data_IF_530048427822
#
_entry.id   IF_530048427822
#
_cell.length_a   1.000
_cell.length_b   1.000
_cell.length_c   1.000
_cell.angle_alpha   90.00
_cell.angle_beta   90.00
_cell.angle_gamma   90.00
#
_symmetry.space_group_name_H-M   'P 1'
#
loop_
_entity.id
_entity.type
_entity.pdbx_description
1 polymer ?
#
# COMPACT_ATOMS: atom_id res chain seq x y z
N UNK A 1 -0.44 -7.09 -24.69
CA UNK A 1 0.82 -8.14 -25.10
C UNK A 1 1.62 -8.19 -24.08
N UNK A 2 1.11 -8.81 -22.85
CA UNK A 2 1.85 -9.07 -22.01
C UNK A 2 3.32 -9.93 -22.49
N UNK A 3 4.46 -9.15 -22.59
CA UNK A 3 5.56 -9.92 -23.10
C UNK A 3 5.78 -11.21 -22.49
N UNK A 4 6.82 -12.63 -23.27
CA UNK A 4 6.74 -13.61 -22.53
C UNK A 4 7.84 -13.21 -21.60
N UNK A 5 8.69 -12.36 -21.09
CA UNK A 5 9.69 -12.23 -19.66
C UNK A 5 9.36 -12.43 -18.88
N UNK A 6 7.72 -12.28 -18.16
CA UNK A 6 7.30 -12.01 -17.04
C UNK A 6 6.92 -13.24 -16.35
N UNK A 7 6.87 -14.21 -16.97
CA UNK A 7 7.31 -16.13 -16.17
C UNK A 7 8.59 -15.97 -15.27
N UNK A 8 7.81 -15.57 -14.04
CA UNK A 8 8.62 -15.79 -12.91
C UNK A 8 8.76 -14.45 -11.99
N UNK A 9 8.73 -13.37 -12.64
CA UNK A 9 8.61 -12.01 -11.54
C UNK A 9 7.27 -12.30 -10.74
N UNK A 10 7.74 -11.29 -9.17
CA UNK A 10 6.79 -11.12 -8.56
C UNK A 10 5.85 -10.05 -9.18
N UNK A 11 4.34 -9.72 -9.18
CA UNK A 11 3.62 -8.88 -9.75
C UNK A 11 3.04 -8.15 -8.39
N UNK A 12 3.35 -6.81 -8.12
CA UNK A 12 2.73 -5.91 -7.24
C UNK A 12 1.88 -4.35 -8.23
N UNK A 13 0.86 -4.60 -7.65
CA UNK A 13 -0.32 -3.41 -8.41
C UNK A 13 -0.79 -2.90 -7.27
N UNK A 14 -0.34 -1.40 -7.75
CA UNK A 14 -0.64 -0.40 -7.11
C UNK A 14 -1.86 0.17 -7.43
N UNK A 15 -3.10 0.55 -6.50
CA UNK A 15 -4.16 1.13 -6.69
C UNK A 15 -4.28 2.37 -6.32
N UNK A 16 -4.59 3.16 -7.19
CA UNK A 16 -5.06 5.00 -6.31
C UNK A 16 -6.95 4.97 -6.82
N UNK A 17 -7.27 5.73 -5.92
CA UNK A 17 -8.59 6.52 -5.53
C UNK A 17 -8.13 7.74 -5.43
N UNK A 18 -8.08 9.14 -5.98
CA UNK A 18 -7.81 10.00 -6.15
C UNK A 18 -9.07 11.07 -6.57
N UNK A 19 -9.23 12.67 -6.02
CA UNK A 19 -9.88 14.18 -6.64
C UNK A 19 -9.04 14.77 -7.35
N UNK A 20 -7.63 15.01 -6.40
CA UNK A 20 -7.00 15.74 -6.24
C UNK A 20 -5.28 15.27 -7.06
N UNK A 21 -5.14 14.36 -7.23
CA UNK A 21 -3.97 13.65 -7.70
C UNK A 21 -2.95 13.13 -6.68
N UNK A 22 -3.57 13.48 -5.37
CA UNK A 22 -2.20 13.28 -4.41
C UNK A 22 -1.86 12.04 -4.43
N UNK A 23 -2.81 11.08 -4.05
CA UNK A 23 -3.65 9.73 -4.11
C UNK A 23 -2.38 8.96 -5.03
N UNK A 24 -2.72 9.49 -6.36
CA UNK A 24 -1.88 9.12 -7.65
C UNK A 24 -0.49 9.50 -7.58
N UNK A 25 -0.22 10.45 -6.95
CA UNK A 25 1.50 10.43 -6.69
C UNK A 25 1.92 10.08 -5.86
N UNK A 26 1.17 9.89 -4.73
CA UNK A 26 2.19 8.91 -3.75
C UNK A 26 2.09 7.30 -4.49
N UNK A 27 1.03 6.71 -5.02
CA UNK A 27 0.96 5.39 -5.44
C UNK A 27 2.19 5.15 -6.98
N UNK A 28 2.65 6.33 -7.65
CA UNK A 28 3.78 6.88 -8.55
C UNK A 28 4.92 6.49 -7.79
N UNK A 29 5.15 7.51 -6.94
CA UNK A 29 6.17 7.86 -6.01
C UNK A 29 6.56 6.25 -5.19
N UNK A 30 6.10 6.11 -4.80
CA UNK A 30 6.07 4.16 -4.18
C UNK A 30 6.89 3.50 -5.17
N UNK A 31 5.92 3.41 -6.13
CA UNK A 31 6.50 2.41 -7.17
C UNK A 31 7.30 2.56 -8.05
N UNK A 32 7.76 3.99 -7.90
CA UNK A 32 9.14 4.60 -9.14
C UNK A 32 10.17 3.63 -7.66
N UNK A 33 10.41 3.93 -6.53
CA UNK A 33 11.36 3.48 -5.08
C UNK A 33 11.16 2.36 -5.43
N UNK A 34 10.16 1.49 -5.29
CA UNK A 34 10.22 -0.11 -5.28
C UNK A 34 10.44 -0.65 -6.38
N UNK A 35 10.46 -0.12 -7.43
CA UNK A 35 11.37 -0.95 -8.69
C UNK A 35 12.96 -0.85 -8.23
N UNK A 36 13.39 0.64 -8.15
CA UNK A 36 14.48 0.76 -7.83
C UNK A 36 15.20 -0.33 -7.17
N UNK A 37 14.67 -0.47 -5.82
CA UNK A 37 15.15 -1.47 -4.73
C UNK A 37 14.69 -3.07 -5.58
N UNK A 38 13.51 -3.14 -5.95
CA UNK A 38 12.89 -4.91 -6.50
C UNK A 38 13.22 -5.19 -7.46
N UNK A 39 14.22 -5.08 -8.66
CA UNK A 39 14.61 -5.13 -9.99
C UNK A 39 13.81 -6.61 -10.46
N UNK A 40 13.91 -7.68 -9.44
CA UNK A 40 13.21 -8.52 -9.83
C UNK A 40 11.75 -9.00 -9.84
N UNK A 41 10.64 -7.67 -9.28
CA UNK A 41 9.16 -7.49 -8.75
C UNK A 41 9.13 -6.64 -10.34
N UNK A 42 7.62 -6.69 -10.57
CA UNK A 42 6.97 -5.81 -11.54
C UNK A 42 6.02 -5.14 -10.66
N UNK A 43 5.98 -3.39 -10.89
CA UNK A 43 4.98 -2.99 -10.24
C UNK A 43 4.12 -2.14 -11.65
N UNK A 44 2.70 -2.39 -11.15
CA UNK A 44 1.98 -1.92 -11.69
C UNK A 44 0.83 -0.82 -10.89
N UNK A 45 1.09 0.79 -11.23
CA UNK A 45 0.03 1.42 -11.07
C UNK A 45 -1.16 1.54 -11.63
N UNK A 46 -2.08 1.47 -11.27
CA UNK A 46 -3.33 1.63 -11.54
C UNK A 46 -4.86 2.10 -11.04
N UNK A 47 -5.28 3.30 -12.06
CA UNK A 47 -6.14 3.95 -11.71
C UNK A 47 -7.32 3.19 -11.21
N UNK A 48 -8.35 2.85 -10.04
CA UNK A 48 -9.14 1.68 -9.80
C UNK A 48 -10.22 1.57 -10.57
N UNK A 49 -10.56 2.81 -11.41
CA UNK A 49 -11.90 2.49 -11.62
C UNK A 49 -11.24 2.24 -13.73
N UNK A 50 -9.62 2.13 -13.89
CA UNK A 50 -9.35 1.50 -15.12
C UNK A 50 -9.57 -0.20 -14.91
N UNK A 51 -9.39 -0.56 -13.33
CA UNK A 51 -8.99 -1.44 -13.69
C UNK A 51 -9.95 -2.62 -14.24
N UNK A 52 -11.20 -2.28 -14.09
CA UNK A 52 -12.44 -3.26 -14.59
C UNK A 52 -13.63 -1.98 -14.82
N UNK A 53 -13.64 -2.87 -16.61
CA UNK A 53 -14.78 -2.30 -16.94
C UNK A 53 -16.24 -2.61 -16.74
N UNK A 54 -16.63 -4.10 -16.34
CA UNK A 54 -17.63 -4.65 -15.40
C UNK A 54 -17.05 -5.11 -14.05
N UNK A 55 -18.23 -5.44 -13.29
CA UNK A 55 -18.37 -6.00 -12.03
C UNK A 55 -17.79 -6.84 -11.79
N UNK A 56 -18.25 -7.96 -12.51
CA UNK A 56 -17.74 -9.40 -12.93
C UNK A 56 -16.06 -9.41 -13.10
N UNK A 57 -15.47 -8.42 -13.75
CA UNK A 57 -14.30 -7.80 -13.93
C UNK A 57 -13.40 -8.09 -12.59
N UNK A 58 -13.52 -7.06 -11.78
CA UNK A 58 -12.93 -6.82 -10.53
C UNK A 58 -12.68 -8.20 -9.97
N UNK A 59 -14.03 -9.09 -9.80
CA UNK A 59 -13.42 -10.45 -9.22
C UNK A 59 -12.68 -11.24 -9.36
N UNK A 60 -12.24 -11.02 -11.17
CA UNK A 60 -12.14 -12.13 -11.77
C UNK A 60 -10.60 -11.84 -11.73
N UNK A 61 -10.11 -10.36 -11.92
CA UNK A 61 -9.09 -10.15 -12.21
C UNK A 61 -8.61 -10.03 -10.40
N UNK A 62 -9.12 -9.47 -9.30
CA UNK A 62 -8.82 -9.38 -7.99
C UNK A 62 -8.33 -10.79 -7.42
N UNK A 63 -8.90 -11.89 -8.29
CA UNK A 63 -8.92 -13.27 -7.32
C UNK A 63 -7.16 -13.50 -8.30
N UNK A 64 -6.83 -13.38 -9.14
CA UNK A 64 -5.44 -13.32 -9.39
C UNK A 64 -4.05 -12.53 -9.32
N UNK A 65 -4.45 -11.54 -7.96
CA UNK A 65 -3.19 -10.76 -8.21
C UNK A 65 -2.60 -11.65 -6.49
N UNK A 66 -1.70 -11.35 -6.29
CA UNK A 66 -0.92 -11.96 -5.29
C UNK A 66 -0.28 -10.83 -4.22
N UNK A 67 -0.18 -9.65 -4.95
CA UNK A 67 0.03 -8.63 -4.01
C UNK A 67 -0.34 -7.12 -4.31
N UNK A 68 -1.49 -6.76 -4.01
CA UNK A 68 -2.02 -5.15 -3.85
C UNK A 68 -1.67 -4.23 -3.00
N UNK A 69 -1.40 -2.97 -3.72
CA UNK A 69 -1.21 -1.93 -2.39
C UNK A 69 -2.49 -0.63 -2.77
N UNK A 70 -3.35 -0.31 -1.87
CA UNK A 70 -4.13 0.33 -2.06
C UNK A 70 -3.84 2.12 -1.48
N UNK A 71 -4.11 2.66 -2.60
CA UNK A 71 -3.71 4.46 -2.18
C UNK A 71 -5.34 5.07 -2.17
N UNK A 72 -6.16 5.18 -1.33
CA UNK A 72 -7.29 5.73 -1.57
C UNK A 72 -7.15 6.91 -0.74
N UNK A 73 -8.01 8.01 -1.21
CA UNK A 73 -8.89 9.35 -0.46
C UNK A 73 -9.66 8.87 0.13
N UNK A 74 -9.97 9.84 1.15
CA UNK A 74 -11.26 9.65 1.42
C UNK A 74 -12.48 11.49 1.50
N UNK A 75 -13.08 11.70 0.77
CA UNK A 75 -13.68 13.01 0.31
C UNK A 75 -15.12 13.19 1.21
N UNK A 76 -15.21 14.45 1.41
CA UNK A 76 -16.70 15.12 2.53
C UNK A 76 -16.89 14.20 3.21
N UNK A 77 -18.01 13.43 3.22
CA UNK A 77 -18.88 12.94 4.42
C UNK A 77 -18.32 11.43 4.16
N UNK A 78 -16.86 11.37 4.40
CA UNK A 78 -16.46 9.85 4.63
C UNK A 78 -16.48 9.12 3.00
N UNK A 79 -16.84 9.95 1.63
CA UNK A 79 -17.25 8.92 0.60
C UNK A 79 -15.61 8.49 -0.37
N UNK A 80 -15.87 7.76 -0.77
CA UNK A 80 -14.74 7.26 -1.80
C UNK A 80 -14.65 8.43 -3.20
N UNK A 81 -13.76 8.61 -3.07
CA UNK A 81 -13.31 9.25 -4.40
C UNK A 81 -14.26 9.08 -5.57
N UNK A 82 -13.99 10.35 -6.53
CA UNK A 82 -15.24 9.56 -7.84
C UNK A 82 -14.61 8.22 -8.94
N UNK A 83 -13.10 8.40 -8.73
CA UNK A 83 -12.67 6.58 -9.54
C UNK A 83 -12.66 5.85 -8.40
N UNK A 84 -12.97 6.10 -7.44
CA UNK A 84 -12.83 4.81 -6.38
C UNK A 84 -14.29 4.31 -6.18
N UNK A 85 -15.34 5.34 -6.73
CA UNK A 85 -16.91 4.83 -5.87
C UNK A 85 -17.40 3.42 -6.22
N UNK A 86 -16.82 3.17 -7.71
CA UNK A 86 -17.31 2.24 -8.41
C UNK A 86 -17.07 0.75 -7.75
N UNK A 87 -15.71 1.12 -7.80
CA UNK A 87 -15.29 -0.24 -6.49
C UNK A 87 -15.57 -0.03 -5.60
N UNK A 88 -15.64 0.94 -4.95
CA UNK A 88 -16.12 0.71 -3.05
C UNK A 88 -17.58 -0.11 -3.17
N UNK A 89 -18.46 0.70 -3.99
CA UNK A 89 -20.00 0.72 -4.05
C UNK A 89 -20.01 -1.50 -3.76
N UNK A 90 -18.84 -1.45 -5.37
CA UNK A 90 -19.15 -3.37 -5.60
C UNK A 90 -18.56 -4.04 -4.72
N UNK A 91 -17.51 -4.01 -3.95
CA UNK A 91 -16.81 -4.44 -2.98
C UNK A 91 -17.44 -4.15 -1.87
N UNK A 92 -18.29 -3.35 -1.25
CA UNK A 92 -18.81 -3.50 -0.27
C UNK A 92 -19.95 -3.69 -0.42
N UNK A 93 -20.90 -3.88 -1.33
CA UNK A 93 -21.86 -4.90 -1.10
C UNK A 93 -21.91 -6.05 -1.10
N UNK A 94 -20.71 -7.04 -1.65
CA UNK A 94 -20.68 -8.23 -2.15
C UNK A 94 -19.51 -8.92 -0.68
N UNK A 95 -20.01 -8.53 0.17
CA UNK A 95 -19.49 -8.99 1.80
C UNK A 95 -20.08 -10.45 1.73
N UNK A 96 -21.07 -11.18 1.35
CA UNK A 96 -21.19 -12.29 1.18
C UNK A 96 -20.66 -13.13 0.57
N UNK A 97 -19.68 -12.67 0.13
CA UNK A 97 -18.79 -13.83 -0.80
C UNK A 97 -18.01 -15.00 -0.28
N UNK A 98 -18.16 -14.57 0.92
CA UNK A 98 -16.94 -15.71 1.91
C UNK A 98 -15.77 -15.46 2.26
N UNK A 99 -14.39 -15.96 1.60
CA UNK A 99 -13.13 -15.91 2.02
C UNK A 99 -12.95 -16.50 0.54
N UNK A 100 -12.35 -15.43 -0.29
CA UNK A 100 -12.13 -16.33 -2.22
C UNK A 100 -11.02 -15.05 -2.52
N UNK A 101 -10.04 -14.37 -1.19
CA UNK A 101 -8.56 -13.78 -1.71
C UNK A 101 -7.75 -14.16 -0.84
N UNK A 102 -8.09 -15.59 -0.69
CA UNK A 102 -6.78 -16.18 0.31
C UNK A 102 -5.17 -15.88 -0.32
N UNK A 103 -5.00 -15.94 -1.54
CA UNK A 103 -3.75 -15.74 -2.11
C UNK A 103 -3.37 -14.39 -2.18
N UNK A 104 -4.34 -13.01 -1.46
CA UNK A 104 -4.16 -11.88 -1.91
C UNK A 104 -3.49 -11.39 -0.70
N UNK A 105 -2.11 -11.17 -0.85
CA UNK A 105 -1.50 -10.21 0.29
C UNK A 105 -1.79 -8.60 -0.43
N UNK A 106 -2.06 -7.69 1.14
CA UNK A 106 -2.38 -6.41 0.79
C UNK A 106 -1.84 -5.53 1.71
N UNK A 107 -1.72 -4.33 1.42
CA UNK A 107 -1.44 -3.12 2.28
C UNK A 107 -2.42 -1.68 1.96
N UNK A 108 -3.01 -0.72 3.07
CA UNK A 108 -4.43 0.04 2.58
C UNK A 108 -3.34 0.98 3.04
N UNK A 109 -3.48 2.49 2.44
CA UNK A 109 -2.88 3.60 2.93
C UNK A 109 -4.24 4.91 2.59
N UNK A 110 -4.51 5.57 3.29
CA UNK A 110 -5.37 6.85 3.34
C UNK A 110 -4.44 7.77 3.08
N UNK A 111 -5.09 8.73 2.72
CA UNK A 111 -4.78 10.46 2.63
C UNK A 111 -6.37 11.23 2.64
N UNK A 112 -6.52 11.44 4.47
CA UNK A 112 -7.59 12.10 5.13
C UNK A 112 -7.32 13.27 5.13
N UNK A 113 -8.14 13.53 5.91
CA UNK A 113 -7.64 14.96 6.71
C UNK A 113 -8.39 15.05 8.21
N UNK A 114 -7.81 15.19 9.34
CA UNK A 114 -8.14 15.04 10.45
C UNK A 114 -9.27 15.74 11.03
N UNK A 115 -9.09 16.97 10.38
CA UNK A 115 -10.47 17.77 10.59
C UNK A 115 -11.48 17.94 10.25
N UNK A 116 -11.64 16.61 8.93
CA UNK A 116 -13.11 16.02 8.59
C UNK A 116 -13.53 15.09 9.72
N UNK A 117 -14.79 14.78 9.97
CA UNK A 117 -15.39 13.99 10.59
C UNK A 117 -14.91 12.62 10.69
N UNK A 118 -15.24 12.58 9.26
CA UNK A 118 -15.19 10.68 8.87
C UNK A 118 -13.72 10.32 8.40
N UNK A 119 -12.74 10.82 9.30
CA UNK A 119 -11.16 10.46 8.83
C UNK A 119 -11.22 8.99 8.32
N UNK A 120 -10.43 9.21 7.24
CA UNK A 120 -9.90 7.99 6.15
C UNK A 120 -11.14 6.65 6.52
N UNK A 121 -11.83 6.91 6.52
CA UNK A 121 -13.33 5.93 6.75
C UNK A 121 -13.17 4.98 5.86
N UNK A 122 -12.61 5.33 4.05
CA UNK A 122 -12.84 4.43 3.14
C UNK A 122 -12.19 3.30 2.85
N UNK A 123 -10.89 3.57 3.88
CA UNK A 123 -9.75 2.36 3.37
C UNK A 123 -9.55 2.27 5.43
N UNK A 124 -10.44 2.31 6.19
CA UNK A 124 -10.93 1.43 7.74
C UNK A 124 -11.82 0.11 6.67
N UNK A 125 -12.73 1.09 6.09
CA UNK A 125 -13.67 -0.37 5.21
C UNK A 125 -13.58 -1.08 4.52
N UNK A 126 -11.87 -0.79 3.41
CA UNK A 126 -11.79 -1.73 2.30
C UNK A 126 -11.01 -2.36 3.32
N UNK A 127 -9.94 -2.33 4.35
CA UNK A 127 -8.87 -3.25 4.65
C UNK A 127 -9.61 -4.08 5.53
N UNK A 128 -10.61 -3.44 6.16
CA UNK A 128 -11.43 -4.49 7.63
C UNK A 128 -11.92 -5.91 6.32
N UNK A 129 -12.67 -5.24 4.79
CA UNK A 129 -13.23 -6.44 4.01
C UNK A 129 -12.14 -7.20 3.08
N UNK A 130 -11.55 -6.39 3.02
CA UNK A 130 -10.09 -7.28 2.16
C UNK A 130 -9.72 -8.42 3.81
N UNK A 131 -9.75 -8.29 4.91
CA UNK A 131 -9.26 -9.46 5.38
C UNK A 131 -10.57 -10.26 6.19
N UNK A 132 -11.23 -9.65 6.25
CA UNK A 132 -12.64 -10.67 6.20
C UNK A 132 -12.93 -11.72 4.79
N UNK A 133 -12.73 -10.97 3.77
CA UNK A 133 -12.72 -12.06 2.30
C UNK A 133 -11.09 -12.45 2.23
N UNK A 134 -10.31 -13.17 3.25
CA UNK A 134 -9.39 -13.87 3.40
C UNK A 134 -8.02 -13.48 2.74
N UNK A 135 -7.75 -12.65 2.40
CA UNK A 135 -6.41 -11.88 2.13
C UNK A 135 -5.83 -11.26 3.32
N UNK A 136 -4.81 -11.50 3.10
CA UNK A 136 -3.44 -10.97 4.00
C UNK A 136 -2.38 -9.83 4.22
N UNK A 137 -2.72 -8.95 5.37
CA UNK A 137 -2.28 -7.80 5.85
C UNK A 137 -0.46 -8.26 5.36
N UNK A 138 -0.09 -7.26 4.42
CA UNK A 138 1.68 -7.65 5.04
C UNK A 138 2.15 -5.93 5.72
N UNK A 139 0.98 -5.10 6.16
CA UNK A 139 1.17 -4.31 6.49
C UNK A 139 0.14 -3.39 7.84
N UNK A 140 0.22 -3.05 8.60
CA UNK A 140 -0.75 -2.45 8.91
C UNK A 140 -1.02 -0.98 8.50
N UNK A 141 -2.55 -0.24 8.35
CA UNK A 141 -3.02 0.35 7.60
C UNK A 141 -2.29 1.65 7.91
N UNK A 142 -1.72 2.82 6.77
CA UNK A 142 -1.59 3.46 6.42
C UNK A 142 -2.73 4.59 6.95
N UNK A 143 -2.62 5.26 7.80
CA UNK A 143 -3.54 6.62 8.02
C UNK A 143 -2.92 8.03 7.81
N UNK A 144 -2.62 8.76 6.55
CA UNK A 144 -2.39 9.74 6.21
C UNK A 144 -3.13 10.73 6.73
N UNK A 145 -2.80 11.93 6.96
CA UNK A 145 -3.08 13.45 7.65
C UNK A 145 -2.59 14.40 6.81
N UNK A 146 -3.61 14.98 5.75
CA UNK A 146 -2.89 16.17 4.81
C UNK A 146 -2.82 17.54 5.19
N UNK A 147 -3.12 17.73 6.92
CA UNK A 147 -2.79 19.24 7.45
C UNK A 147 -1.68 19.03 8.63
N UNK A 148 -1.34 17.74 8.73
CA UNK A 148 -0.10 17.62 9.30
C UNK A 148 0.84 17.08 8.02
N UNK A 149 2.25 17.01 8.60
CA UNK A 149 3.17 16.82 7.08
C UNK A 149 3.06 15.04 7.81
N UNK A 150 3.09 14.48 6.70
CA UNK A 150 2.71 13.03 6.44
C UNK A 150 3.10 12.64 7.49
N UNK A 151 2.74 11.72 8.70
CA UNK A 151 3.24 10.83 9.71
C UNK A 151 2.97 9.63 9.35
N UNK A 152 3.50 9.20 7.99
CA UNK A 152 3.12 8.00 7.61
C UNK A 152 4.58 7.39 8.40
N UNK A 153 4.11 6.99 9.45
CA UNK A 153 5.40 6.29 10.31
C UNK A 153 5.00 4.90 10.20
N UNK A 154 6.50 4.68 9.54
CA UNK A 154 7.13 3.53 9.11
C UNK A 154 6.41 2.35 8.85
N UNK A 155 6.28 2.36 7.20
CA UNK A 155 5.57 0.97 6.61
C UNK A 155 6.02 -0.45 7.16
N UNK A 156 5.89 -1.05 7.77
CA UNK A 156 6.56 -2.62 8.05
C UNK A 156 5.58 -3.45 7.77
N UNK A 157 6.03 -3.73 6.28
CA UNK A 157 5.80 -5.02 5.41
C UNK A 157 6.74 -6.31 5.79
N UNK A 158 6.34 -7.60 6.39
CA UNK A 158 6.69 -8.65 6.23
C UNK A 158 6.39 -9.38 5.12
N UNK A 159 6.61 -9.52 3.97
CA UNK A 159 6.84 -10.32 3.56
C UNK A 159 7.70 -11.42 3.31
N UNK A 160 7.07 -13.39 3.30
CA UNK A 160 8.03 -14.30 3.55
C UNK A 160 9.88 -13.81 2.77
N UNK A 161 10.49 -14.04 2.69
CA UNK A 161 11.80 -13.86 1.94
C UNK A 161 12.38 -12.53 2.15
N UNK A 162 11.75 -11.23 1.72
CA UNK A 162 12.03 -9.93 1.97
C UNK A 162 11.56 -8.57 2.86
N UNK A 163 12.19 -7.87 3.47
CA UNK A 163 12.31 -6.62 4.61
C UNK A 163 12.16 -5.75 3.81
N UNK A 164 10.71 -5.42 3.90
CA UNK A 164 10.59 -3.93 3.04
C UNK A 164 10.39 -3.11 4.38
N UNK A 165 11.23 -1.84 3.94
CA UNK A 165 11.18 -0.92 5.04
C UNK A 165 10.80 0.38 4.14
N UNK A 166 9.70 1.21 4.17
CA UNK A 166 9.45 2.51 3.64
C UNK A 166 9.28 3.22 4.02
N UNK A 167 10.90 4.42 4.18
CA UNK A 167 11.01 5.49 5.19
C UNK A 167 10.55 6.68 4.54
N UNK A 168 10.21 7.63 4.52
CA UNK A 168 9.88 8.86 4.15
C UNK A 168 11.12 10.06 4.12
N UNK A 169 11.26 10.62 2.75
CA UNK A 169 13.07 11.61 3.42
C UNK A 169 12.94 12.51 4.05
N UNK A 170 11.56 12.99 5.26
CA UNK A 170 11.39 13.84 5.68
C UNK A 170 11.63 13.49 7.12
N UNK A 171 11.56 11.89 7.71
CA UNK A 171 11.40 11.46 8.53
C UNK A 171 13.31 11.03 8.64
N UNK A 172 13.88 11.18 8.09
CA UNK A 172 15.76 10.77 8.05
C UNK A 172 16.20 11.47 9.46
N UNK A 173 16.10 12.23 9.94
CA UNK A 173 16.27 13.52 9.89
C UNK A 173 16.24 12.97 11.98
N UNK A 174 15.02 12.49 12.52
CA UNK A 174 14.33 11.81 13.57
C UNK A 174 14.97 11.15 13.94
N UNK A 175 14.98 9.92 13.41
CA UNK A 175 15.20 8.34 13.73
C UNK A 175 16.79 8.23 13.62
N UNK A 176 17.78 9.12 13.39
CA UNK A 176 19.37 9.34 13.60
C UNK A 176 19.46 9.72 15.20
N UNK A 177 18.57 10.21 15.42
CA UNK A 177 18.75 11.17 17.20
C UNK A 177 17.95 10.14 18.24
N UNK A 178 16.77 8.75 17.62
CA UNK A 178 16.76 8.52 18.97
C UNK A 178 17.87 6.85 19.40
N UNK A 179 18.36 7.01 18.37
CA UNK A 179 19.49 5.55 18.37
C UNK A 179 21.43 6.01 18.87
N UNK A 180 21.52 6.67 19.80
CA UNK A 180 22.78 6.98 19.81
C UNK A 180 22.46 7.53 21.32
N UNK A 181 23.04 6.87 21.97
CA UNK A 181 23.04 6.56 24.21
C UNK A 181 22.17 5.85 24.13
N UNK A 182 22.46 4.75 24.40
CA UNK A 182 23.32 4.22 25.76
C UNK A 182 23.68 2.93 26.06
N UNK A 183 25.49 2.59 26.11
CA UNK A 183 26.05 1.39 26.78
C UNK A 183 26.28 0.15 25.40
N UNK A 184 27.40 0.36 24.70
CA UNK A 184 27.66 -0.58 24.19
C UNK A 184 27.56 -1.94 24.85
N UNK A 185 27.22 -2.63 23.50
CA UNK A 185 27.84 -4.05 23.02
C UNK A 185 26.83 -4.21 21.49
N UNK A 186 27.58 -4.56 20.28
CA UNK A 186 26.86 -4.49 18.88
C UNK A 186 26.89 -6.45 19.17
N UNK A 187 26.34 -6.94 18.74
CA UNK A 187 25.44 -7.76 18.46
C UNK A 187 25.48 -7.75 16.85
N UNK A 188 27.22 -8.79 16.65
CA UNK A 188 26.59 -9.17 15.07
C UNK A 188 26.29 -10.22 14.64
N UNK A 189 25.28 -10.26 14.27
CA UNK A 189 24.76 -11.31 13.06
C UNK A 189 24.83 -11.61 12.00
N UNK A 190 25.49 -12.48 11.88
CA UNK A 190 26.82 -13.05 10.10
C UNK A 190 26.11 -13.47 9.04
N UNK A 191 24.56 -13.96 9.61
CA UNK A 191 24.05 -14.72 8.09
C UNK A 191 22.65 -13.50 7.42
N UNK A 192 22.57 -12.23 7.69
CA UNK A 192 21.87 -11.37 7.32
C UNK A 192 22.58 -10.11 7.29
N UNK A 193 23.36 -9.72 6.19
CA UNK A 193 24.16 -8.37 5.99
C UNK A 193 22.64 -8.15 5.77
N UNK A 194 22.26 -6.78 7.06
CA UNK A 194 21.93 -5.14 7.45
C UNK A 194 22.53 -4.28 6.55
N UNK A 195 21.78 -4.48 5.22
CA UNK A 195 21.92 -3.40 4.29
C UNK A 195 21.35 -2.15 4.44
N UNK A 196 21.26 -1.46 5.55
CA UNK A 196 20.75 -0.10 5.78
C UNK A 196 22.13 0.49 4.49
N UNK A 197 20.87 1.40 3.76
CA UNK A 197 21.27 2.91 2.61
C UNK A 197 20.81 3.67 3.27
N UNK A 198 21.62 4.81 3.87
CA UNK A 198 21.43 6.05 3.86
C UNK A 198 21.70 7.05 2.26
N UNK A 199 20.93 7.54 1.88
CA UNK A 199 20.71 8.46 0.87
C UNK A 199 21.57 9.47 1.11
N UNK A 200 22.19 10.40 1.17
CA UNK A 200 22.89 11.69 1.41
C UNK A 200 22.93 12.10 -0.16
N UNK A 201 22.36 13.38 -0.37
CA UNK A 201 22.48 14.17 -1.78
C UNK A 201 23.78 14.07 -2.63
#
# INVERSE_FOLDING_TARGET
>A
MDTEEDQGKKKVTVFFGTQTRTAEGFAKALAEEAKARYPNAIFKVVDIDEYATEDDEYEENLKKESLALFFLATYGDGEPTDNAARFYKWFTEGKERGTWLENLQFGVFSLGNQQYEHFNKVVVVVDELLHEQGAKHIVQVGLGDDDQVLRMTSLHAVIPEYWVVFVMPEEVPYLDKSWSFANGHAIHDIQHPCSYVLVYD
#
